data_IF_853506200166
#
_entry.id   IF_853506200166
#
_cell.length_a   1.000
_cell.length_b   1.000
_cell.length_c   1.000
_cell.angle_alpha   90.00
_cell.angle_beta   90.00
_cell.angle_gamma   90.00
#
_symmetry.space_group_name_H-M   'P 1'
#
loop_
_entity.id
_entity.type
_entity.pdbx_description
1 polymer ?
#
# COMPACT_ATOMS: atom_id res chain seq x y z
N UNK A 1 -13.10 1.62 10.06
CA UNK A 1 -14.67 1.97 9.78
C UNK A 1 -15.71 0.74 10.06
N UNK A 2 -16.92 0.94 10.09
CA UNK A 2 -17.50 -0.08 10.68
C UNK A 2 -17.85 -1.35 9.45
N UNK A 3 -18.13 -2.68 9.64
CA UNK A 3 -17.87 -3.85 9.09
C UNK A 3 -19.03 -3.91 8.22
N UNK A 4 -19.99 -3.31 7.97
CA UNK A 4 -20.98 -2.63 7.03
C UNK A 4 -20.44 -1.91 5.77
N UNK A 5 -19.60 -0.81 5.80
CA UNK A 5 -18.73 -0.11 5.20
C UNK A 5 -17.21 -0.80 4.67
N UNK A 6 -16.93 -1.42 5.51
CA UNK A 6 -16.08 -2.07 4.76
C UNK A 6 -16.50 -3.32 3.53
N UNK A 7 -17.61 -3.76 4.08
CA UNK A 7 -18.07 -4.70 3.46
C UNK A 7 -18.71 -3.96 1.65
N UNK A 8 -19.25 -3.43 2.24
CA UNK A 8 -19.96 -2.15 0.90
C UNK A 8 -19.10 -1.84 -0.05
N UNK A 9 -18.22 -1.01 0.71
CA UNK A 9 -16.77 -0.66 -0.25
C UNK A 9 -16.56 -1.82 -1.08
N UNK A 10 -15.64 -2.64 -0.28
CA UNK A 10 -15.28 -3.74 -1.03
C UNK A 10 -15.86 -4.50 -1.85
N UNK A 11 -17.24 -4.80 -2.16
CA UNK A 11 -18.32 -5.24 -2.98
C UNK A 11 -18.12 -5.08 -3.92
N UNK A 12 -18.62 -2.88 -3.99
CA UNK A 12 -18.75 -2.49 -5.32
C UNK A 12 -17.53 -2.35 -5.83
N UNK A 13 -16.70 -1.84 -5.48
CA UNK A 13 -14.97 -2.47 -6.09
C UNK A 13 -14.94 -3.52 -6.85
N UNK A 14 -14.90 -4.63 -6.14
CA UNK A 14 -15.37 -6.18 -6.61
C UNK A 14 -16.07 -6.22 -8.02
N UNK A 15 -17.27 -5.87 -7.46
CA UNK A 15 -18.95 -5.60 -8.61
C UNK A 15 -17.74 -5.12 -10.08
N UNK A 16 -17.83 -3.93 -9.66
CA UNK A 16 -17.42 -2.91 -11.15
C UNK A 16 -15.80 -3.85 -11.74
N UNK A 17 -15.34 -4.33 -11.13
CA UNK A 17 -13.62 -4.93 -11.52
C UNK A 17 -13.62 -6.50 -11.71
N UNK A 18 -15.35 -7.16 -11.94
CA UNK A 18 -15.63 -8.27 -12.34
C UNK A 18 -14.64 -9.23 -11.64
N UNK A 19 -14.08 -9.02 -10.46
CA UNK A 19 -13.05 -9.97 -9.66
C UNK A 19 -13.50 -11.29 -9.14
N UNK A 20 -13.10 -12.47 -9.36
CA UNK A 20 -13.60 -14.09 -9.47
C UNK A 20 -13.66 -13.83 -7.59
N UNK A 21 -13.98 -14.79 -6.97
CA UNK A 21 -14.66 -14.93 -5.66
C UNK A 21 -14.33 -13.66 -5.25
N UNK A 22 -15.27 -12.91 -5.62
CA UNK A 22 -16.02 -11.45 -4.64
C UNK A 22 -16.23 -11.58 -3.19
N UNK A 23 -17.02 -12.53 -3.06
CA UNK A 23 -17.34 -12.86 -1.70
C UNK A 23 -16.35 -13.15 -0.79
N UNK A 24 -15.73 -13.94 -0.82
CA UNK A 24 -14.22 -14.21 -0.08
C UNK A 24 -13.94 -12.93 0.24
N UNK A 25 -13.77 -12.21 -0.82
CA UNK A 25 -12.79 -11.05 -0.34
C UNK A 25 -13.60 -9.79 0.35
N UNK A 26 -15.07 -10.04 0.22
CA UNK A 26 -15.75 -9.12 1.03
C UNK A 26 -15.75 -9.31 2.53
N UNK A 27 -15.97 -11.19 2.95
CA UNK A 27 -15.88 -11.41 3.77
C UNK A 27 -14.61 -11.36 4.61
N UNK A 28 -13.43 -11.25 4.11
CA UNK A 28 -11.91 -11.40 4.04
C UNK A 28 -11.84 -9.92 4.88
N UNK A 29 -12.80 -8.68 3.91
CA UNK A 29 -12.20 -7.35 4.69
C UNK A 29 -13.02 -6.79 5.75
N UNK A 30 -12.84 -7.62 6.79
CA UNK A 30 -13.32 -7.84 8.32
C UNK A 30 -12.50 -8.71 9.04
N UNK A 31 -11.60 -9.38 8.70
CA UNK A 31 -10.80 -10.44 9.35
C UNK A 31 -9.69 -9.61 10.07
N UNK A 32 -9.27 -8.39 10.25
CA UNK A 32 -8.67 -7.24 10.81
C UNK A 32 -8.90 -7.20 12.28
N UNK A 33 -10.06 -6.80 12.08
CA UNK A 33 -10.88 -6.65 12.83
C UNK A 33 -11.65 -7.97 14.31
N UNK A 34 -11.34 -8.68 13.60
CA UNK A 34 -11.65 -10.15 14.49
C UNK A 34 -10.16 -10.97 14.66
N UNK A 35 -9.15 -10.41 14.45
CA UNK A 35 -7.95 -11.11 14.57
C UNK A 35 -6.84 -10.05 14.25
N UNK A 36 -6.60 -9.97 15.54
CA UNK A 36 -5.09 -8.74 15.90
C UNK A 36 -3.76 -9.60 15.45
N UNK A 37 -3.42 -8.80 14.09
CA UNK A 37 -2.68 -8.66 13.55
C UNK A 37 -1.16 -7.95 14.51
N UNK A 38 -0.40 -8.66 13.44
CA UNK A 38 0.99 -8.02 14.22
C UNK A 38 1.96 -8.00 13.30
N UNK A 39 3.32 -7.33 13.50
CA UNK A 39 4.40 -7.32 12.99
C UNK A 39 5.44 -6.90 13.76
N UNK A 40 6.49 -7.54 13.43
CA UNK A 40 7.87 -7.49 14.16
C UNK A 40 8.71 -6.41 13.64
N UNK A 41 9.21 -5.20 15.02
CA UNK A 41 9.73 -4.64 14.74
C UNK A 41 10.92 -4.61 16.13
N UNK A 42 11.91 -4.76 15.49
CA UNK A 42 12.98 -4.40 16.48
C UNK A 42 13.02 -5.88 17.31
N UNK A 43 12.60 -7.33 17.04
CA UNK A 43 12.42 -8.19 17.90
C UNK A 43 11.42 -8.12 18.78
N UNK A 44 10.59 -7.23 18.30
CA UNK A 44 9.25 -7.22 19.11
C UNK A 44 7.96 -7.80 18.36
N UNK A 45 7.06 -8.50 18.92
CA UNK A 45 5.57 -8.54 18.02
C UNK A 45 5.19 -7.18 18.45
N UNK A 46 4.94 -6.08 17.23
CA UNK A 46 3.47 -5.03 18.03
C UNK A 46 2.33 -5.11 16.52
N UNK A 47 1.28 -4.72 17.64
CA UNK A 47 0.06 -5.02 16.96
C UNK A 47 0.26 -3.91 16.14
N UNK A 48 -0.59 -4.52 14.98
CA UNK A 48 -1.37 -2.96 13.92
C UNK A 48 -2.48 -2.47 14.46
N UNK A 49 -1.91 -1.05 14.91
CA UNK A 49 -3.32 -0.40 14.68
C UNK A 49 -4.05 0.08 13.32
N UNK A 50 -5.05 0.03 13.13
CA UNK A 50 -5.89 0.56 12.13
C UNK A 50 -5.90 1.76 11.36
N UNK A 51 -5.92 3.13 12.05
CA UNK A 51 -5.71 4.39 11.71
C UNK A 51 -3.99 4.82 12.23
N UNK A 52 -3.18 3.67 11.97
CA UNK A 52 -1.41 4.50 12.04
C UNK A 52 -0.94 4.55 10.47
N UNK A 53 0.00 4.94 10.16
CA UNK A 53 0.97 4.80 9.33
C UNK A 53 1.45 3.29 9.06
N UNK A 54 1.23 2.34 9.72
CA UNK A 54 1.34 1.10 10.13
C UNK A 54 0.67 -0.06 9.26
N UNK A 55 -1.00 0.67 9.29
CA UNK A 55 -2.10 0.33 8.58
C UNK A 55 -1.48 0.04 7.40
N UNK A 56 -1.27 1.33 6.52
CA UNK A 56 -0.43 0.89 5.16
C UNK A 56 0.40 0.58 4.90
N UNK A 57 1.79 -0.11 5.89
CA UNK A 57 2.47 -1.03 5.99
C UNK A 57 1.76 -2.47 6.05
N UNK A 58 0.87 -2.84 6.54
CA UNK A 58 -0.02 -4.02 6.36
C UNK A 58 -0.98 -3.92 5.35
N UNK A 59 -1.32 -3.29 4.25
CA UNK A 59 -1.79 -3.21 3.32
C UNK A 59 -1.21 -3.17 2.58
N UNK A 60 0.01 -2.95 2.27
CA UNK A 60 1.40 -3.09 1.04
C UNK A 60 1.40 -4.32 1.01
N UNK A 61 2.03 -4.95 2.35
CA UNK A 61 2.53 -6.52 2.09
C UNK A 61 1.10 -7.30 1.85
N UNK A 62 0.15 -7.09 2.42
CA UNK A 62 -1.06 -7.96 1.82
C UNK A 62 -1.51 -7.58 0.03
N UNK A 63 -1.04 -6.44 -0.30
CA UNK A 63 -1.18 -6.32 -1.77
C UNK A 63 0.05 -7.21 -2.41
N UNK A 64 1.01 -7.17 -2.18
CA UNK A 64 2.26 -8.10 -2.79
C UNK A 64 1.93 -9.76 -2.41
N UNK A 65 1.59 -9.98 -1.40
CA UNK A 65 1.17 -11.53 -0.70
C UNK A 65 -0.14 -11.74 -2.06
N UNK A 66 -1.14 -11.27 -1.91
CA UNK A 66 -2.53 -11.69 -3.02
C UNK A 66 -1.82 -11.42 -4.57
N UNK A 67 -1.22 -10.12 -4.99
CA UNK A 67 -0.09 -10.26 -5.97
C UNK A 67 0.56 -11.20 -6.49
N UNK A 68 1.25 -11.86 -5.79
CA UNK A 68 2.46 -13.34 -6.01
C UNK A 68 1.24 -14.52 -5.25
N UNK A 69 -0.02 -14.38 -4.96
CA UNK A 69 -0.51 -15.63 -5.17
C UNK A 69 -1.17 -15.58 -6.30
N UNK A 70 -1.59 -14.64 -6.92
CA UNK A 70 -2.57 -14.51 -7.98
C UNK A 70 -1.66 -15.52 -9.28
N UNK A 71 -0.07 -14.64 -8.92
CA UNK A 71 0.69 -15.34 -10.32
C UNK A 71 0.77 -16.39 -10.18
N UNK A 72 0.76 -17.16 -9.10
CA UNK A 72 0.86 -18.55 -8.82
C UNK A 72 -0.27 -19.49 -8.90
N UNK A 73 -1.24 -18.82 -9.51
CA UNK A 73 -3.08 -19.46 -9.63
C UNK A 73 -3.72 -19.92 -8.57
N UNK A 74 -3.01 -19.24 -7.21
CA UNK A 74 -3.98 -19.38 -6.02
C UNK A 74 -5.03 -18.49 -5.26
N UNK A 75 -5.48 -18.65 -4.58
CA UNK A 75 -6.22 -18.05 -4.28
C UNK A 75 -5.70 -16.44 -3.19
N UNK A 76 -5.95 -15.65 -3.56
CA UNK A 76 -5.70 -14.48 -3.25
C UNK A 76 -6.68 -13.39 -1.93
N UNK A 77 -7.84 -13.81 -2.09
CA UNK A 77 -9.07 -13.38 -1.50
C UNK A 77 -8.89 -13.04 -0.32
N UNK A 78 -8.63 -13.70 0.84
CA UNK A 78 -7.97 -13.30 2.19
C UNK A 78 -7.35 -11.85 1.96
N UNK A 79 -5.51 -12.70 1.46
CA UNK A 79 -4.88 -11.42 1.77
C UNK A 79 -5.24 -9.70 1.16
N UNK A 80 -6.26 -9.94 -0.41
CA UNK A 80 -6.45 -8.85 -1.20
C UNK A 80 -7.94 -8.04 -0.05
N UNK A 81 -9.09 -9.02 0.73
CA UNK A 81 -9.70 -8.35 1.70
C UNK A 81 -9.35 -7.76 3.19
N UNK A 82 -7.85 -8.10 3.28
CA UNK A 82 -7.45 -7.51 5.10
C UNK A 82 -6.36 -6.25 4.01
N UNK A 83 -6.36 -6.00 3.18
CA UNK A 83 -5.51 -5.17 2.25
C UNK A 83 -6.49 -4.16 1.93
N UNK A 84 -7.57 -4.14 1.99
CA UNK A 84 -8.98 -3.10 1.15
C UNK A 84 -9.17 -2.87 2.76
N UNK A 85 -9.36 -3.51 3.98
CA UNK A 85 -9.31 -3.33 5.37
C UNK A 85 -8.52 -2.23 5.56
N UNK A 86 -7.22 -2.60 5.84
CA UNK A 86 -6.55 -1.63 6.25
C UNK A 86 -6.20 0.02 5.35
N UNK A 87 -6.66 0.09 4.08
CA UNK A 87 -6.33 1.01 3.29
C UNK A 87 -7.72 2.16 3.56
N UNK A 88 -8.83 1.09 3.83
CA UNK A 88 -10.30 1.98 4.39
C UNK A 88 -10.46 2.68 5.82
N UNK A 89 -9.66 1.87 6.54
CA UNK A 89 -9.69 1.88 7.72
C UNK A 89 -8.70 3.48 8.53
N UNK A 90 -7.85 3.35 7.41
CA UNK A 90 -6.11 4.66 7.59
C UNK A 90 -6.84 5.22 6.58
N UNK A 91 -7.90 5.52 5.97
CA UNK A 91 -8.68 7.15 4.95
C UNK A 91 -9.22 7.70 6.68
N UNK A 92 -9.84 6.81 7.34
CA UNK A 92 -10.41 7.80 8.71
C UNK A 92 -9.91 8.13 9.67
N UNK A 93 -10.16 9.77 9.60
CA UNK A 93 -9.29 10.72 10.55
C UNK A 93 -9.64 10.40 12.22
N UNK A 94 -9.17 9.99 13.12
CA UNK A 94 -9.52 9.63 14.18
C UNK A 94 -9.11 11.07 15.26
N UNK A 95 -8.81 12.16 14.79
CA UNK A 95 -8.52 13.43 14.97
C UNK A 95 -9.54 14.52 15.30
N UNK A 96 -10.14 15.41 16.19
CA UNK A 96 -10.60 16.34 16.31
C UNK A 96 -9.78 17.44 16.32
N UNK A 97 -10.67 18.61 15.62
CA UNK A 97 -9.74 19.69 15.38
C UNK A 97 -10.43 20.98 15.88
N UNK A 98 -9.74 21.61 16.65
CA UNK A 98 -10.39 22.75 16.96
C UNK A 98 -9.64 24.19 17.29
N UNK A 99 -10.08 24.84 16.29
CA UNK A 99 -8.65 26.01 16.29
C UNK A 99 -7.11 25.20 15.53
N UNK A 100 -6.46 25.37 16.62
CA UNK A 100 -4.76 25.35 16.50
C UNK A 100 -4.95 23.62 16.61
N UNK A 101 -5.60 23.23 17.77
CA UNK A 101 -5.51 22.09 18.26
C UNK A 101 -6.08 20.76 17.66
N UNK A 102 -5.40 20.02 18.12
CA UNK A 102 -5.62 18.49 17.35
C UNK A 102 -5.39 17.30 18.72
N UNK A 103 -6.38 16.70 18.49
CA UNK A 103 -6.41 15.65 19.60
C UNK A 103 -7.08 14.55 19.23
N UNK A 104 -7.08 12.96 19.51
CA UNK A 104 -7.75 12.26 19.57
C UNK A 104 -8.92 11.94 20.11
N UNK A 105 -9.79 11.18 19.25
CA UNK A 105 -11.30 11.15 19.67
C UNK A 105 -11.84 10.10 19.43
N UNK A 106 -12.09 9.46 20.12
CA UNK A 106 -12.97 7.82 19.78
C UNK A 106 -14.05 8.12 19.27
N UNK A 107 -15.15 8.89 20.60
CA UNK A 107 -16.54 9.62 19.83
C UNK A 107 -16.58 9.98 18.77
N UNK A 108 -16.04 11.02 18.29
CA UNK A 108 -16.26 11.82 17.22
C UNK A 108 -15.61 10.55 15.52
N UNK A 109 -14.55 9.58 15.99
CA UNK A 109 -14.75 8.55 15.26
C UNK A 109 -15.75 7.64 15.21
N UNK A 110 -16.05 7.18 15.98
CA UNK A 110 -17.52 6.14 16.08
C UNK A 110 -18.92 6.64 15.45
N UNK A 111 -18.66 8.16 16.09
CA UNK A 111 -19.57 8.54 15.03
C UNK A 111 -19.55 8.87 13.45
N UNK A 112 -18.55 9.49 13.58
CA UNK A 112 -17.93 9.58 11.27
C UNK A 112 -18.64 7.78 11.33
N UNK A 113 -18.17 6.38 11.70
CA UNK A 113 -18.00 5.73 10.87
C UNK A 113 -19.25 5.01 11.06
N UNK A 114 -20.51 5.57 11.99
CA UNK A 114 -22.18 4.97 12.41
C UNK A 114 -22.43 6.16 10.57
N UNK A 115 -21.98 7.11 10.56
CA UNK A 115 -22.43 8.01 9.41
C UNK A 115 -22.18 7.50 8.17
N UNK A 116 -20.66 7.16 8.11
CA UNK A 116 -20.15 6.36 7.16
C UNK A 116 -20.53 5.31 6.30
N UNK A 117 -21.62 4.31 7.28
CA UNK A 117 -22.59 3.42 6.73
C UNK A 117 -23.72 3.41 5.91
N UNK A 118 -24.09 4.35 6.05
CA UNK A 118 -25.10 5.38 5.61
C UNK A 118 -24.87 6.05 4.05
N UNK A 119 -23.21 6.38 3.91
CA UNK A 119 -23.18 6.72 2.48
C UNK A 119 -23.49 5.58 1.18
N UNK A 120 -23.71 6.34 -0.15
CA UNK A 120 -23.54 5.44 -1.00
C UNK A 120 -22.06 5.35 -1.36
N UNK A 121 -21.26 4.18 -1.86
CA UNK A 121 -20.54 4.34 -2.62
C UNK A 121 -19.97 4.99 -4.08
N UNK A 122 -18.82 5.90 -4.12
CA UNK A 122 -19.06 6.93 -5.00
C UNK A 122 -18.37 6.21 -6.12
N UNK A 123 -19.05 6.13 -7.75
CA UNK A 123 -19.06 5.92 -8.83
C UNK A 123 -17.51 5.86 -9.37
N UNK A 124 -17.78 7.68 -9.30
CA UNK A 124 -16.51 8.23 -9.98
C UNK A 124 -14.88 8.01 -9.11
N UNK A 125 -15.64 7.57 -8.05
CA UNK A 125 -14.28 7.52 -7.30
C UNK A 125 -13.56 5.82 -7.51
N UNK A 126 -14.52 4.98 -7.97
CA UNK A 126 -14.02 3.77 -8.25
C UNK A 126 -13.08 3.67 -9.80
N UNK A 127 -13.54 4.65 -11.24
CA UNK A 127 -13.52 5.17 -11.90
C UNK A 127 -12.01 5.83 -11.81
N UNK A 128 -11.60 6.71 -11.08
CA UNK A 128 -10.52 7.29 -10.57
C UNK A 128 -9.47 6.15 -10.09
N UNK A 129 -9.85 5.35 -9.38
CA UNK A 129 -8.77 4.16 -8.57
C UNK A 129 -8.63 3.15 -10.00
N UNK A 130 -9.59 2.99 -10.64
CA UNK A 130 -9.32 2.12 -11.98
C UNK A 130 -8.24 2.68 -12.92
N UNK A 131 -7.75 3.92 -12.94
CA UNK A 131 -6.44 4.42 -13.59
C UNK A 131 -5.63 3.83 -13.29
N UNK A 132 -4.86 3.52 -11.90
CA UNK A 132 -3.71 3.32 -11.56
C UNK A 132 -3.67 1.52 -11.58
N UNK A 133 -3.08 1.52 -12.70
CA UNK A 133 -2.57 0.27 -12.39
C UNK A 133 -1.23 -0.01 -12.33
N UNK A 134 -0.33 1.06 -12.33
CA UNK A 134 0.86 0.40 -12.14
C UNK A 134 1.64 0.41 -10.35
N UNK A 135 2.41 -0.26 -10.41
CA UNK A 135 2.41 -0.85 -8.92
C UNK A 135 3.49 0.08 -7.93
N UNK A 136 4.38 0.81 -8.69
CA UNK A 136 4.88 2.32 -7.97
C UNK A 136 3.43 3.61 -8.31
N UNK A 137 2.67 3.77 -8.66
CA UNK A 137 1.75 4.90 -8.61
C UNK A 137 0.74 4.55 -7.60
N UNK A 138 0.40 3.25 -6.99
CA UNK A 138 -0.40 2.87 -6.43
C UNK A 138 0.68 2.88 -5.12
N UNK A 139 1.88 2.23 -5.11
CA UNK A 139 2.29 2.49 -3.62
C UNK A 139 2.45 3.95 -3.23
N UNK A 140 3.20 4.90 -4.22
CA UNK A 140 2.66 5.98 -3.91
C UNK A 140 1.61 6.77 -3.47
N UNK A 141 0.57 6.46 -3.90
CA UNK A 141 -1.09 6.95 -3.91
C UNK A 141 -1.42 6.45 -2.36
N UNK A 142 -0.84 5.26 -2.35
CA UNK A 142 -1.40 4.79 -0.35
C UNK A 142 -0.68 5.20 0.39
N UNK A 143 1.08 5.38 0.50
CA UNK A 143 1.82 6.15 1.12
C UNK A 143 2.00 7.92 1.50
N UNK A 144 1.22 8.45 -0.31
CA UNK A 144 0.99 10.09 -0.34
C UNK A 144 -0.30 10.17 1.19
N UNK A 145 -1.50 9.26 0.81
CA UNK A 145 -2.46 10.15 1.69
C UNK A 145 -2.19 10.19 3.20
N UNK A 146 -3.32 10.87 3.15
CA UNK A 146 -3.43 10.80 4.80
C UNK A 146 -4.99 11.44 5.22
N UNK A 147 -5.24 10.52 6.53
CA UNK A 147 -6.65 10.52 6.97
C UNK A 147 -7.60 11.22 6.70
N UNK A 148 -8.53 11.48 6.15
CA UNK A 148 -10.12 12.37 6.10
C UNK A 148 -10.96 12.65 6.91
N UNK A 149 -11.03 14.09 7.13
CA UNK A 149 -11.79 13.91 8.54
C UNK A 149 -13.60 14.32 7.44
N UNK A 150 -14.07 14.69 6.60
CA UNK A 150 -15.52 15.02 6.25
C UNK A 150 -15.01 13.85 5.44
N UNK A 151 -17.16 13.03 5.62
CA UNK A 151 -17.00 11.77 5.52
C UNK A 151 -17.22 11.67 4.08
N UNK A 152 -17.69 12.56 2.90
CA UNK A 152 -17.69 12.10 1.54
C UNK A 152 -16.50 12.27 0.93
N UNK A 153 -15.18 12.61 1.60
CA UNK A 153 -14.26 12.68 1.77
C UNK A 153 -13.30 11.20 1.66
N UNK A 154 -13.73 10.74 2.95
CA UNK A 154 -13.08 9.73 3.50
C UNK A 154 -13.57 8.62 2.64
N UNK A 155 -15.18 8.42 2.20
CA UNK A 155 -15.77 7.71 1.56
C UNK A 155 -14.96 7.54 0.12
N UNK A 156 -14.79 8.79 -0.58
CA UNK A 156 -14.33 8.94 -1.42
C UNK A 156 -12.73 8.36 -1.79
N UNK A 157 -11.90 9.09 -1.18
CA UNK A 157 -10.39 8.53 -0.73
C UNK A 157 -10.26 6.73 -0.74
N UNK A 158 -10.92 6.41 0.52
CA UNK A 158 -10.94 4.85 0.79
C UNK A 158 -11.65 4.11 -0.91
N UNK A 159 -12.62 4.43 -1.07
CA UNK A 159 -13.04 3.72 -2.49
C UNK A 159 -12.09 3.56 -3.40
N UNK A 160 -11.47 5.22 -3.73
CA UNK A 160 -10.39 5.53 -4.91
C UNK A 160 -9.03 3.84 -4.59
N UNK A 161 -8.84 4.00 -3.71
CA UNK A 161 -7.82 3.52 -2.82
C UNK A 161 -7.93 2.07 -2.97
N UNK A 162 -9.01 1.54 -2.73
CA UNK A 162 -9.54 0.19 -2.63
C UNK A 162 -9.64 -0.52 -4.15
N UNK A 163 -9.84 0.53 -5.19
CA UNK A 163 -10.05 0.45 -6.75
C UNK A 163 -8.95 0.49 -6.96
N UNK A 164 -7.80 1.22 -6.62
CA UNK A 164 -6.21 1.49 -7.17
C UNK A 164 -6.16 0.61 -6.74
N UNK A 165 -6.00 -0.43 -6.03
CA UNK A 165 -5.48 -1.59 -5.31
C UNK A 165 -5.80 -2.80 -5.95
N UNK A 166 -6.75 -2.71 -6.23
CA UNK A 166 -7.76 -4.26 -6.65
C UNK A 166 -7.07 -3.79 -8.14
N UNK A 167 -7.54 -3.27 -9.26
CA UNK A 167 -6.98 -2.60 -10.03
C UNK A 167 -5.69 -3.31 -11.13
N UNK A 168 -4.71 -2.48 -9.81
CA UNK A 168 -2.98 -3.01 -9.85
C UNK A 168 -2.47 -4.11 -9.56
N UNK A 169 -3.57 -5.28 -8.94
CA UNK A 169 -3.21 -6.19 -8.60
C UNK A 169 -3.70 -7.38 -10.15
N UNK A 170 -5.18 -7.04 -9.93
CA UNK A 170 -5.49 -8.13 -11.40
C UNK A 170 -5.64 -7.49 -12.70
N UNK A 171 -4.91 -6.02 -13.10
CA UNK A 171 -5.18 -5.46 -14.61
C UNK A 171 -3.95 -4.66 -14.38
N UNK A 172 -2.55 -5.01 -13.99
CA UNK A 172 -1.49 -4.24 -14.14
C UNK A 172 -1.24 -3.68 -15.29
N UNK A 173 -0.60 -2.67 -15.75
CA UNK A 173 0.45 -2.66 -16.79
C UNK A 173 1.88 -2.17 -16.79
N UNK A 174 2.59 -2.61 -17.59
CA UNK A 174 3.92 -2.64 -17.82
C UNK A 174 4.36 -4.12 -18.15
N UNK A 175 4.85 -4.77 -17.93
CA UNK A 175 5.72 -5.76 -18.10
C UNK A 175 7.28 -6.35 -17.51
N UNK A 176 7.53 -5.11 -16.62
CA UNK A 176 8.94 -5.64 -16.07
C UNK A 176 10.66 -5.47 -16.77
N UNK A 177 9.83 -5.09 -17.70
CA UNK A 177 11.30 -5.49 -19.26
C UNK A 177 12.35 -4.51 -18.65
N UNK A 178 12.44 -3.15 -18.31
CA UNK A 178 13.46 -2.70 -17.76
C UNK A 178 14.66 -2.43 -16.67
N UNK A 179 14.42 -4.19 -16.04
CA UNK A 179 14.90 -4.67 -15.12
C UNK A 179 16.48 -4.73 -15.26
N UNK A 180 16.49 -5.52 -16.29
CA UNK A 180 17.90 -6.09 -16.58
C UNK A 180 19.02 -4.90 -16.95
N UNK A 181 18.40 -3.55 -17.39
CA UNK A 181 18.95 -2.21 -17.60
C UNK A 181 19.23 -1.32 -16.45
N UNK A 182 18.19 -1.43 -15.57
CA UNK A 182 18.13 -0.71 -13.85
C UNK A 182 19.23 -1.49 -12.99
N UNK A 183 19.21 -2.80 -13.13
CA UNK A 183 20.72 -3.57 -12.66
C UNK A 183 21.95 -3.16 -12.86
N UNK A 184 22.30 -2.86 -14.29
CA UNK A 184 23.40 -2.99 -15.21
C UNK A 184 23.67 -1.22 -14.11
N UNK A 185 22.54 -0.54 -14.63
CA UNK A 185 22.95 1.35 -14.49
C UNK A 185 23.53 1.31 -12.70
N UNK A 186 22.50 0.17 -12.07
CA UNK A 186 22.58 0.18 -10.53
C UNK A 186 24.02 -0.20 -9.96
N UNK A 187 24.65 -1.82 -10.60
CA UNK A 187 26.04 -2.30 -10.29
C UNK A 187 26.45 -0.98 -10.77
N UNK A 188 26.65 -0.09 -11.90
CA UNK A 188 27.73 0.75 -12.24
C UNK A 188 27.85 1.78 -11.56
N UNK A 189 26.78 2.42 -10.73
CA UNK A 189 26.65 3.42 -9.87
C UNK A 189 27.13 2.86 -8.59
N UNK A 190 26.68 1.88 -8.56
CA UNK A 190 27.32 1.58 -6.56
C UNK A 190 28.75 1.09 -6.70
N UNK A 191 29.35 0.86 -7.45
CA UNK A 191 30.67 0.18 -7.92
C UNK A 191 31.76 1.67 -7.82
N UNK A 192 31.00 2.70 -8.32
CA UNK A 192 31.77 3.99 -9.21
C UNK A 192 32.64 4.38 -7.75
N UNK A 193 32.20 4.65 -6.49
CA UNK A 193 33.34 4.94 -5.27
C UNK A 193 34.21 4.19 -5.53
N UNK A 194 34.11 2.91 -5.74
CA UNK A 194 35.21 2.46 -5.74
C UNK A 194 36.91 2.49 -6.39
N UNK A 195 36.19 3.13 -7.61
CA UNK A 195 37.56 3.95 -8.42
C UNK A 195 38.52 5.58 -7.79
N UNK A 196 37.48 5.58 -6.63
CA UNK A 196 38.45 6.85 -5.64
C UNK A 196 39.20 5.81 -5.26
N UNK A 197 39.16 4.64 -4.22
CA UNK A 197 40.01 3.56 -3.80
C UNK A 197 41.43 3.54 -4.65
N UNK A 198 41.46 2.92 -6.08
CA UNK A 198 42.33 2.57 -7.17
C UNK A 198 42.90 3.81 -7.28
N UNK A 199 42.85 5.09 -6.98
CA UNK A 199 43.47 6.35 -7.38
C UNK A 199 43.89 6.96 -6.03
N UNK A 200 43.19 6.72 -5.25
CA UNK A 200 43.27 7.04 -4.00
C UNK A 200 44.24 6.28 -2.43
N UNK A 201 44.44 5.17 -2.72
CA UNK A 201 44.56 3.97 -2.40
C UNK A 201 43.67 3.37 -0.90
N UNK A 202 44.21 2.30 -0.22
CA UNK A 202 43.52 1.69 0.52
C UNK A 202 42.79 2.37 1.21
N UNK A 203 43.41 3.54 1.55
CA UNK A 203 42.42 4.73 2.78
C UNK A 203 41.08 4.99 2.75
N UNK A 204 40.89 4.99 1.54
CA UNK A 204 39.80 5.44 0.72
C UNK A 204 38.90 4.60 0.21
N UNK A 205 39.26 2.86 0.76
CA UNK A 205 37.60 1.58 0.80
C UNK A 205 36.79 2.03 1.87
N UNK A 206 36.73 2.35 3.31
CA UNK A 206 35.81 2.93 4.01
C UNK A 206 34.45 3.88 3.48
N UNK A 207 35.57 4.87 2.74
CA UNK A 207 34.55 6.20 2.31
C UNK A 207 33.82 5.50 1.25
N UNK A 208 34.48 5.40 0.11
CA UNK A 208 33.89 4.47 -0.70
C UNK A 208 33.14 3.49 -0.88
N UNK A 209 32.74 2.48 0.29
CA UNK A 209 31.85 1.46 0.77
C UNK A 209 30.60 2.49 1.44
N UNK A 210 31.00 3.72 2.16
CA UNK A 210 29.46 4.52 2.83
C UNK A 210 28.92 4.97 1.58
N UNK A 211 29.77 5.67 0.43
CA UNK A 211 29.27 6.38 -0.46
C UNK A 211 27.84 5.09 -1.44
N UNK A 212 28.95 3.78 -1.72
CA UNK A 212 28.35 2.72 -2.63
C UNK A 212 27.03 2.38 -1.80
N UNK A 213 26.87 2.10 -0.65
CA UNK A 213 25.64 1.87 0.01
C UNK A 213 24.76 3.02 -0.14
N UNK A 214 25.49 4.72 0.55
CA UNK A 214 24.63 5.31 -0.09
C UNK A 214 23.78 5.62 -1.23
N UNK A 215 24.24 5.22 -2.02
CA UNK A 215 23.85 4.90 -3.83
C UNK A 215 22.89 4.07 -4.11
N UNK A 216 22.95 2.24 -3.27
CA UNK A 216 22.63 1.44 -3.48
C UNK A 216 20.84 2.26 -2.76
N UNK A 217 21.16 2.87 -1.31
CA UNK A 217 19.50 3.10 -0.98
C UNK A 217 18.71 4.50 -1.65
N UNK A 218 19.54 5.24 -2.58
CA UNK A 218 19.06 6.31 -2.95
C UNK A 218 19.05 5.98 -4.60
N UNK A 219 19.26 4.94 -5.14
CA UNK A 219 18.68 4.82 -6.63
C UNK A 219 16.95 4.41 -6.31
N UNK A 220 16.55 5.12 -6.68
CA UNK A 220 14.93 5.11 -6.49
C UNK A 220 14.21 4.60 -8.06
N UNK A 221 15.41 4.57 -9.23
CA UNK A 221 15.27 3.97 -10.52
C UNK A 221 15.70 2.24 -10.55
N UNK A 222 16.15 1.87 -9.66
CA UNK A 222 16.58 0.61 -9.57
C UNK A 222 15.04 0.00 -8.66
N UNK A 223 15.54 0.54 -7.28
CA UNK A 223 14.05 0.38 -6.52
C UNK A 223 12.57 0.24 -7.11
N UNK A 224 12.20 1.46 -7.71
CA UNK A 224 11.37 1.15 -8.97
C UNK A 224 11.36 -0.22 -10.04
N UNK A 225 12.05 -0.28 -10.24
CA UNK A 225 12.48 -0.99 -11.47
C UNK A 225 12.10 -2.77 -10.62
N UNK A 226 12.83 -2.85 -9.56
CA UNK A 226 12.68 -4.18 -8.77
C UNK A 226 11.12 -4.06 -8.52
N UNK A 227 10.53 -3.47 -8.30
CA UNK A 227 8.86 -3.64 -7.92
C UNK A 227 8.52 -4.05 -8.78
N UNK A 228 8.63 -3.31 -10.19
CA UNK A 228 8.06 -3.89 -11.23
C UNK A 228 8.36 -5.23 -11.64
N UNK A 229 9.33 -5.80 -11.73
CA UNK A 229 9.90 -7.17 -12.03
C UNK A 229 9.22 -8.12 -10.96
N UNK A 230 9.35 -7.76 -9.85
CA UNK A 230 8.64 -8.46 -8.25
C UNK A 230 6.98 -8.73 -8.75
N UNK A 231 6.26 -7.34 -9.14
CA UNK A 231 5.04 -7.76 -9.43
C UNK A 231 4.85 -8.43 -10.78
N UNK A 232 5.65 -8.52 -12.02
CA UNK A 232 4.99 -9.24 -13.01
C UNK A 232 5.96 -10.56 -13.14
N UNK A 233 6.53 -11.18 -12.49
CA UNK A 233 7.16 -12.48 -11.90
C UNK A 233 7.28 -12.79 -10.91
N UNK A 234 6.76 -14.26 -10.30
CA UNK A 234 6.91 -14.80 -9.05
C UNK A 234 7.99 -15.04 -8.68
#
# INVERSE_FOLDING_TARGET
MKWKTHKLITRAVCEALSIPNSEEVVESSVFPDQHNEFFVSNGKRVRIKHHSPFALKAAWRHILKARKLLLQGKDCSEDLGMALHYIQDYSVSVTRRFLFFRWRSEKVHDEREEELAELPVPRDAIEEGMKIRDPNQLKKALFSEKPEEELERIMYTATTLSAAAVATIFYPVGDGSGWRRAVALHIAAVASPLLLALIGGWLWLPLATVLGYAVHKLDFKYHRAKLERDWFRP
#
